data_IF_017023813844
#
_entry.id   IF_017023813844
#
_cell.length_a   1.000
_cell.length_b   1.000
_cell.length_c   1.000
_cell.angle_alpha   90.00
_cell.angle_beta   90.00
_cell.angle_gamma   90.00
#
_symmetry.space_group_name_H-M   'P 1'
#
loop_
_entity.id
_entity.type
_entity.pdbx_description
1 polymer ?
#
# COMPACT_ATOMS: atom_id res chain seq x y z
N UNK A 1 -0.76 16.38 -33.35
CA UNK A 1 -0.24 17.04 -32.84
C UNK A 1 0.68 17.00 -32.18
N UNK A 2 0.19 16.75 -31.25
CA UNK A 2 1.29 16.24 -30.01
C UNK A 2 1.91 14.93 -30.26
N UNK A 3 1.50 14.22 -31.11
CA UNK A 3 2.00 12.98 -31.62
C UNK A 3 3.17 13.48 -32.30
N UNK A 4 2.97 14.11 -33.42
CA UNK A 4 4.06 14.58 -34.50
C UNK A 4 4.94 15.44 -33.87
N UNK A 5 4.44 16.35 -32.83
CA UNK A 5 5.37 17.02 -32.20
C UNK A 5 6.07 16.09 -31.72
N UNK A 6 6.36 15.21 -31.63
CA UNK A 6 7.02 14.33 -30.65
C UNK A 6 7.86 13.53 -31.67
N UNK A 7 7.33 13.37 -33.27
CA UNK A 7 8.14 12.80 -33.20
C UNK A 7 9.47 13.50 -33.79
N UNK A 8 9.36 14.22 -33.56
CA UNK A 8 11.44 15.01 -33.96
C UNK A 8 12.30 14.24 -32.75
N UNK A 9 12.54 12.80 -32.65
CA UNK A 9 13.24 12.15 -32.16
C UNK A 9 12.68 12.16 -30.38
N UNK A 10 11.49 12.61 -29.50
CA UNK A 10 10.94 12.53 -28.74
C UNK A 10 9.85 11.37 -28.72
N UNK A 11 9.40 10.29 -28.41
CA UNK A 11 7.83 9.49 -28.41
C UNK A 11 6.87 10.01 -27.48
N UNK A 12 6.08 10.50 -27.43
CA UNK A 12 4.62 10.85 -27.05
C UNK A 12 4.53 9.61 -25.55
N UNK A 13 4.57 8.46 -26.08
CA UNK A 13 4.62 7.58 -25.31
C UNK A 13 5.60 7.44 -24.35
N UNK A 14 6.66 7.62 -25.06
CA UNK A 14 8.02 7.85 -24.04
C UNK A 14 7.76 8.92 -23.21
N UNK A 15 7.58 10.14 -23.37
CA UNK A 15 7.54 10.83 -22.46
C UNK A 15 5.82 10.97 -21.66
N UNK A 16 5.38 10.54 -22.20
CA UNK A 16 4.07 9.95 -21.03
C UNK A 16 4.48 8.98 -19.87
N UNK A 17 5.19 8.23 -20.11
CA UNK A 17 5.70 6.82 -19.49
C UNK A 17 6.79 7.64 -18.11
N UNK A 18 7.35 8.43 -18.80
CA UNK A 18 8.54 9.34 -17.93
C UNK A 18 7.97 10.25 -16.90
N UNK A 19 6.78 10.71 -16.89
CA UNK A 19 6.29 11.70 -16.19
C UNK A 19 5.31 10.61 -16.05
N UNK A 20 4.53 9.89 -15.75
CA UNK A 20 3.51 9.11 -15.31
C UNK A 20 4.97 8.85 -14.06
N UNK A 21 6.11 7.94 -14.51
CA UNK A 21 7.01 7.48 -13.10
C UNK A 21 7.40 8.42 -12.35
N UNK A 22 7.79 9.72 -12.71
CA UNK A 22 8.28 10.70 -12.06
C UNK A 22 7.11 11.19 -11.09
N UNK A 23 5.71 10.45 -11.54
CA UNK A 23 4.63 11.00 -10.89
C UNK A 23 4.25 10.08 -9.70
N UNK A 24 4.87 9.06 -9.39
CA UNK A 24 4.54 7.71 -8.97
C UNK A 24 4.72 7.87 -7.11
N UNK A 25 4.35 8.45 -6.47
CA UNK A 25 4.40 9.13 -5.70
C UNK A 25 4.26 7.50 -4.38
N UNK A 26 5.18 7.61 -3.22
CA UNK A 26 4.63 6.33 -2.09
C UNK A 26 3.15 5.94 -2.05
N UNK A 27 2.86 7.47 -1.73
CA UNK A 27 0.85 7.52 -1.42
C UNK A 27 0.25 6.95 -2.44
N UNK A 28 0.91 6.78 -3.29
CA UNK A 28 -0.26 6.44 -5.05
C UNK A 28 0.53 5.08 -5.09
N UNK A 29 1.54 4.77 -5.14
CA UNK A 29 2.07 3.23 -4.91
C UNK A 29 1.59 2.63 -3.81
N UNK A 30 1.15 2.86 -2.54
CA UNK A 30 0.27 2.20 -1.74
C UNK A 30 -1.31 2.37 -2.18
N UNK A 31 -2.02 3.01 -2.86
CA UNK A 31 -3.17 2.85 -3.68
C UNK A 31 -3.17 2.31 -4.19
N UNK A 32 -2.48 2.24 -5.13
CA UNK A 32 -2.35 1.09 -5.99
C UNK A 32 -2.63 -0.33 -5.72
N UNK A 33 -1.69 -0.95 -4.48
CA UNK A 33 -1.36 -2.12 -4.34
C UNK A 33 -2.99 -2.11 -3.45
N UNK A 34 -3.29 -1.46 -2.73
CA UNK A 34 -4.77 -1.62 -1.98
C UNK A 34 -6.01 -1.56 -3.05
N UNK A 35 -5.94 -1.52 -4.18
CA UNK A 35 -6.69 -1.20 -4.93
C UNK A 35 -6.53 -2.88 -5.84
N UNK A 36 -5.63 -3.24 -6.17
CA UNK A 36 -4.99 -4.48 -6.69
C UNK A 36 -5.73 -5.31 -5.60
N UNK A 37 -5.85 -5.42 -4.50
CA UNK A 37 -5.91 -6.27 -3.74
C UNK A 37 -7.35 -6.19 -3.42
N UNK A 38 -8.09 -5.52 -4.18
CA UNK A 38 -9.08 -5.93 -3.59
C UNK A 38 -10.37 -4.77 -2.67
N UNK A 39 -8.88 -4.18 -1.74
CA UNK A 39 -9.86 -3.05 -0.55
C UNK A 39 -10.36 -1.98 -1.10
N UNK A 40 -11.66 -2.11 -0.50
CA UNK A 40 -13.01 -0.68 -1.21
C UNK A 40 -12.14 0.44 -0.16
N UNK A 41 -12.38 1.71 -1.02
CA UNK A 41 -11.74 2.49 -0.27
C UNK A 41 -12.65 3.00 1.00
N UNK A 42 -13.83 2.52 0.75
CA UNK A 42 -14.61 3.32 1.71
C UNK A 42 -14.89 2.42 3.39
N UNK A 43 -13.83 1.40 2.94
CA UNK A 43 -13.88 0.68 4.68
C UNK A 43 -12.72 1.72 5.65
N UNK A 44 -13.04 1.63 6.67
CA UNK A 44 -12.58 2.87 7.46
C UNK A 44 -10.70 2.49 7.62
N UNK A 45 -11.04 0.79 7.59
CA UNK A 45 -9.24 0.59 7.62
C UNK A 45 -8.77 0.55 6.51
N UNK A 46 -8.96 0.96 5.31
CA UNK A 46 -8.27 1.43 4.08
C UNK A 46 -7.45 2.68 4.58
N UNK A 47 -7.76 3.81 4.95
CA UNK A 47 -6.84 4.71 5.31
C UNK A 47 -5.48 4.71 6.35
N UNK A 48 -6.48 3.84 7.47
CA UNK A 48 -5.36 3.68 8.44
C UNK A 48 -4.48 2.61 7.62
N UNK A 49 -4.81 1.24 7.17
CA UNK A 49 -3.40 0.22 6.66
C UNK A 49 -3.01 1.72 5.72
N UNK A 50 -3.23 2.36 5.26
CA UNK A 50 -2.49 3.26 3.85
C UNK A 50 -1.35 3.91 4.68
N UNK A 51 -2.07 4.33 5.52
CA UNK A 51 -1.00 5.47 6.25
C UNK A 51 0.18 4.76 7.32
N UNK A 52 -0.14 3.72 7.90
CA UNK A 52 0.86 2.55 8.55
C UNK A 52 1.53 1.78 7.07
N UNK A 53 1.38 1.67 6.50
CA UNK A 53 2.75 1.25 5.02
C UNK A 53 3.48 2.05 4.99
N UNK A 54 2.50 3.82 4.41
CA UNK A 54 3.85 4.91 4.21
C UNK A 54 4.65 4.93 5.85
N UNK A 55 3.83 5.22 6.95
CA UNK A 55 4.71 5.54 7.76
C UNK A 55 6.15 4.15 7.63
N UNK A 56 5.88 2.74 7.17
CA UNK A 56 6.85 2.04 7.08
C UNK A 56 7.63 2.17 6.24
N UNK A 57 7.44 3.06 5.13
CA UNK A 57 8.09 3.39 4.04
C UNK A 57 8.81 4.37 3.62
N UNK A 58 8.66 4.85 4.70
CA UNK A 58 9.83 5.98 5.11
C UNK A 58 11.20 5.40 5.74
N UNK A 59 12.12 5.78 5.18
CA UNK A 59 13.44 5.29 5.57
C UNK A 59 14.31 5.57 6.63
N UNK A 60 13.60 7.30 6.98
CA UNK A 60 14.04 7.90 8.18
C UNK A 60 13.41 7.11 9.59
N UNK A 61 12.20 6.63 8.98
CA UNK A 61 10.87 6.07 10.48
C UNK A 61 11.75 4.95 11.03
N UNK A 62 11.63 4.57 12.19
CA UNK A 62 12.07 3.74 13.27
C UNK A 62 10.80 3.50 14.00
N UNK A 63 10.62 1.85 13.57
CA UNK A 63 9.49 1.78 14.17
C UNK A 63 10.11 -0.03 15.02
N UNK A 64 9.77 0.35 16.46
CA UNK A 64 9.96 -0.78 17.01
C UNK A 64 9.04 -1.54 17.69
N UNK A 65 7.53 -1.06 17.50
CA UNK A 65 6.40 -1.56 17.82
C UNK A 65 5.20 -0.93 17.25
N UNK A 66 4.05 -1.77 16.72
CA UNK A 66 3.04 -0.65 16.26
C UNK A 66 2.44 -0.24 17.39
N UNK A 67 2.10 -1.09 18.01
CA UNK A 67 1.15 -0.47 19.59
C UNK A 67 1.80 0.99 20.18
N UNK A 68 3.30 0.97 20.02
CA UNK A 68 3.49 2.23 20.13
C UNK A 68 4.03 3.14 19.87
N UNK A 69 4.15 2.93 18.36
CA UNK A 69 4.91 3.87 17.09
C UNK A 69 3.76 4.15 15.97
N UNK A 70 2.91 3.21 15.86
CA UNK A 70 1.72 3.31 14.94
C UNK A 70 0.52 3.37 14.90
N UNK A 71 0.02 2.48 15.70
CA UNK A 71 -1.20 2.91 15.92
C UNK A 71 -1.77 4.36 16.59
N UNK A 72 -0.77 4.34 18.19
CA UNK A 72 -1.46 5.67 18.32
C UNK A 72 -1.39 6.98 17.67
N UNK A 73 -0.54 7.03 16.36
CA UNK A 73 0.02 8.34 15.58
C UNK A 73 -1.27 8.63 14.99
N UNK A 74 -1.64 7.06 13.96
CA UNK A 74 -2.88 7.19 13.61
C UNK A 74 -4.03 7.38 14.16
N UNK A 75 -4.37 7.11 15.66
CA UNK A 75 -5.24 7.40 15.84
C UNK A 75 -5.32 8.92 16.34
N UNK A 76 -4.54 9.38 16.44
CA UNK A 76 -4.77 11.07 16.90
C UNK A 76 -4.71 11.51 15.88
N UNK A 77 -4.35 11.23 14.51
CA UNK A 77 -4.62 11.87 12.94
C UNK A 77 -6.25 11.64 13.16
N UNK A 78 -6.64 11.13 12.98
CA UNK A 78 -8.31 10.21 12.55
C UNK A 78 -8.97 10.97 13.85
N UNK A 79 -8.62 10.90 15.06
CA UNK A 79 -9.44 11.53 16.22
C UNK A 79 -10.06 10.33 16.51
N UNK A 80 -9.33 9.26 17.10
CA UNK A 80 -9.84 7.73 17.22
C UNK A 80 -8.84 7.32 18.39
N UNK A 81 -9.28 5.74 18.58
CA UNK A 81 -8.10 4.98 19.49
C UNK A 81 -7.51 3.65 18.65
N UNK A 82 -6.36 3.98 19.42
CA UNK A 82 -5.16 2.85 18.98
C UNK A 82 -6.36 1.35 18.80
N UNK A 83 -6.77 0.89 19.86
CA UNK A 83 -7.58 -0.01 19.62
C UNK A 83 -8.36 -0.39 18.36
N UNK A 84 -9.41 1.18 17.85
CA UNK A 84 -10.07 1.55 16.73
C UNK A 84 -9.29 0.98 15.48
N UNK A 85 -8.03 1.87 15.30
CA UNK A 85 -6.85 1.63 14.72
C UNK A 85 -7.09 0.04 14.53
N UNK A 86 -6.50 -0.60 15.38
CA UNK A 86 -5.55 -2.45 15.18
C UNK A 86 -7.33 -2.87 14.33
N UNK A 87 -8.24 -2.80 15.31
CA UNK A 87 -9.12 -3.94 14.89
C UNK A 87 -9.77 -3.27 13.50
N UNK A 88 -9.53 -2.48 12.98
CA UNK A 88 -10.19 -2.13 11.84
C UNK A 88 -8.82 -1.94 10.69
N UNK A 89 -7.76 -2.12 10.81
CA UNK A 89 -6.97 -2.95 10.01
C UNK A 89 -6.97 -3.97 10.14
N UNK A 90 -7.66 -4.89 10.92
CA UNK A 90 -7.45 -5.86 10.49
C UNK A 90 -8.74 -6.41 10.46
N UNK A 91 -10.44 -6.05 10.14
CA UNK A 91 -11.09 -5.97 9.59
C UNK A 91 -10.78 -5.73 7.86
N UNK A 92 -9.53 -5.17 7.67
CA UNK A 92 -9.25 -4.95 6.42
C UNK A 92 -8.92 -6.10 5.90
N UNK A 93 -7.73 -6.10 6.97
CA UNK A 93 -6.58 -7.74 6.35
C UNK A 93 -7.69 -9.17 5.63
N UNK A 94 -8.53 -9.04 6.63
CA UNK A 94 -9.84 -9.97 6.34
C UNK A 94 -10.60 -9.93 5.23
N UNK A 95 -10.67 -8.61 5.17
CA UNK A 95 -11.67 -8.49 4.21
C UNK A 95 -10.79 -9.03 2.63
N UNK A 96 -9.67 -8.53 2.68
CA UNK A 96 -8.51 -8.81 1.60
C UNK A 96 -8.24 -10.27 1.43
N UNK A 97 -8.50 -11.07 2.65
CA UNK A 97 -8.11 -12.42 2.58
C UNK A 97 -9.46 -13.42 1.96
N UNK A 98 -10.27 -12.09 2.39
CA UNK A 98 -11.96 -13.37 2.18
C UNK A 98 -11.93 -12.79 0.05
N UNK A 99 -11.84 -11.84 -0.06
CA UNK A 99 -11.98 -11.45 -1.60
C UNK A 99 -10.82 -11.99 -2.90
N UNK A 100 -9.99 -12.59 -2.30
CA UNK A 100 -8.86 -13.14 -2.92
C UNK A 100 -8.49 -14.45 -2.79
N UNK A 101 -8.24 -14.91 -4.21
CA UNK A 101 -8.78 -16.34 -3.98
C UNK A 101 -6.06 -16.43 -4.06
N UNK A 102 -5.85 -17.77 -3.64
CA UNK A 102 -4.53 -17.54 -3.65
C UNK A 102 -3.61 -17.30 -4.63
N UNK A 103 -4.13 -17.87 -5.72
CA UNK A 103 -3.77 -16.96 -7.67
C UNK A 103 -3.97 -15.74 -7.32
N UNK A 104 -4.97 -14.67 -7.15
CA UNK A 104 -4.98 -13.21 -6.95
C UNK A 104 -4.01 -12.63 -6.23
N UNK A 105 -3.63 -13.62 -4.72
CA UNK A 105 -2.52 -12.94 -4.02
C UNK A 105 -1.60 -13.32 -4.40
N UNK A 106 -0.88 -14.22 -5.25
CA UNK A 106 0.01 -14.38 -5.66
C UNK A 106 0.63 -13.36 -6.81
N UNK A 107 -0.54 -13.28 -8.10
CA UNK A 107 -0.38 -12.34 -8.88
C UNK A 107 -0.05 -10.68 -7.58
N UNK A 108 -0.58 -10.42 -7.04
CA UNK A 108 -0.26 -8.96 -6.37
C UNK A 108 0.71 -8.67 -5.91
N UNK A 109 0.95 -9.94 -4.35
CA UNK A 109 2.16 -10.01 -3.55
C UNK A 109 3.05 -10.91 -3.98
N UNK A 110 3.11 -11.74 -5.39
CA UNK A 110 4.13 -12.54 -5.28
C UNK A 110 4.06 -13.64 -4.47
N UNK A 111 4.97 -14.69 -4.60
CA UNK A 111 5.18 -15.80 -4.04
C UNK A 111 5.91 -15.50 -2.90
N UNK A 112 4.90 -15.51 -1.79
CA UNK A 112 4.92 -15.01 -0.24
C UNK A 112 4.67 -16.13 1.18
N UNK A 113 5.01 -16.18 2.14
CA UNK A 113 4.74 -16.65 3.02
C UNK A 113 3.15 -16.72 3.19
N UNK A 114 3.10 -15.22 3.12
CA UNK A 114 1.70 -14.30 3.22
C UNK A 114 0.84 -14.77 2.45
N UNK A 115 0.88 -15.37 1.32
CA UNK A 115 -0.37 -15.59 0.82
C UNK A 115 -1.35 -17.20 1.47
N UNK A 116 0.05 -17.64 1.47
CA UNK A 116 -0.91 -19.09 2.17
C UNK A 116 -1.41 -18.95 3.20
N UNK A 117 -1.09 -18.38 4.01
CA UNK A 117 -2.09 -18.03 5.76
C UNK A 117 -2.15 -16.76 5.73
N UNK A 118 -3.58 -16.48 6.43
CA UNK A 118 -3.56 -14.93 6.59
C UNK A 118 -2.74 -14.54 7.32
N UNK A 119 -2.08 -13.19 7.51
CA UNK A 119 -1.05 -12.65 8.14
C UNK A 119 -1.67 -11.80 9.40
N UNK A 120 -1.05 -11.45 10.40
CA UNK A 120 -1.31 -10.30 11.22
C UNK A 120 -0.86 -8.97 10.68
N UNK A 121 -1.83 -8.53 11.15
CA UNK A 121 -1.52 -7.14 10.68
C UNK A 121 -0.50 -6.39 10.75
N UNK A 122 0.64 -6.46 11.75
CA UNK A 122 1.81 -6.22 11.53
C UNK A 122 2.71 -7.16 10.25
N UNK A 123 2.67 -8.18 10.31
CA UNK A 123 3.08 -9.04 8.68
C UNK A 123 2.94 -8.34 7.56
N UNK A 124 1.80 -8.23 7.19
CA UNK A 124 0.57 -7.69 6.18
C UNK A 124 1.21 -6.08 5.96
N UNK A 125 1.74 -5.65 6.99
CA UNK A 125 1.88 -4.09 6.81
C UNK A 125 3.47 -4.20 6.43
N UNK A 126 4.15 -4.73 6.83
CA UNK A 126 5.58 -5.03 7.07
C UNK A 126 6.30 -5.18 5.87
N UNK A 127 5.43 -6.24 5.27
CA UNK A 127 5.41 -6.75 3.64
C UNK A 127 4.73 -6.31 2.94
N UNK A 128 3.76 -5.30 3.04
CA UNK A 128 3.57 -4.48 1.81
C UNK A 128 4.62 -3.43 2.07
N UNK A 129 4.76 -2.61 2.92
CA UNK A 129 5.83 -1.90 2.98
C UNK A 129 7.44 -2.04 2.46
N UNK A 130 7.86 -3.16 2.70
CA UNK A 130 9.19 -3.89 1.95
C UNK A 130 8.91 -3.74 0.89
N UNK A 131 7.78 -4.61 0.09
CA UNK A 131 7.51 -4.90 -1.28
C UNK A 131 7.75 -3.55 -1.50
N UNK A 132 6.99 -2.38 -1.15
CA UNK A 132 7.18 -1.27 -2.18
C UNK A 132 8.54 -0.34 -1.57
N UNK A 133 9.42 -0.73 -0.96
CA UNK A 133 10.87 0.36 -0.51
C UNK A 133 11.62 -0.71 -1.95
N UNK A 134 11.38 -2.00 -2.24
CA UNK A 134 12.30 -2.98 -2.66
C UNK A 134 12.26 -2.64 -4.79
N UNK A 135 10.77 -2.43 -4.56
CA UNK A 135 10.75 -1.54 -5.89
C UNK A 135 10.83 -0.33 -6.31
N UNK A 136 11.70 0.47 -5.70
CA UNK A 136 12.11 2.12 -5.81
C UNK A 136 12.98 2.16 -6.79
#
# INVERSE_FOLDING_TARGET
MVSDVFNEGLDLTDLYKAIKGSEMTPEKKVSKLLYDLMLPPSYKGYRYMKDAILMLCDDNYVCTSFTKNIYPVIAEKYGSTSQNIEKNIRSAVNKIYAVNSREDLEKTLGKSPIIYDKPSNVKFITFCAEKLRLER
#
